data_IF_661816031305
#
_entry.id   IF_661816031305
#
_cell.length_a   1.000
_cell.length_b   1.000
_cell.length_c   1.000
_cell.angle_alpha   90.00
_cell.angle_beta   90.00
_cell.angle_gamma   90.00
#
_symmetry.space_group_name_H-M   'P 1'
#
loop_
_entity.id
_entity.type
_entity.pdbx_description
1 polymer ?
#
# COMPACT_ATOMS: atom_id res chain seq x y z
N UNK A 1 2.68 -10.28 16.58
CA UNK A 1 3.23 -8.69 15.45
C UNK A 1 4.57 -9.05 15.58
N UNK A 2 5.23 -8.66 14.36
CA UNK A 2 6.63 -8.33 14.04
C UNK A 2 6.78 -7.27 14.03
N UNK A 3 8.03 -6.11 14.79
CA UNK A 3 8.14 -4.94 14.72
C UNK A 3 9.67 -4.76 14.17
N UNK A 4 10.22 -3.80 13.31
CA UNK A 4 11.27 -3.38 13.03
C UNK A 4 11.56 -2.07 12.78
N UNK A 5 12.65 -1.40 13.55
CA UNK A 5 13.14 0.06 13.03
C UNK A 5 14.28 0.06 12.40
N UNK A 6 14.33 0.30 10.87
CA UNK A 6 15.63 -0.18 10.18
C UNK A 6 15.45 0.69 9.17
N UNK A 7 16.84 1.54 8.79
CA UNK A 7 17.06 1.95 7.10
C UNK A 7 15.68 2.89 7.39
N UNK A 8 15.83 3.58 8.13
CA UNK A 8 14.11 4.69 8.08
C UNK A 8 13.14 4.60 7.67
N UNK A 9 12.68 3.60 8.70
CA UNK A 9 11.58 2.07 8.03
C UNK A 9 11.05 2.09 9.53
N UNK A 10 9.94 2.44 9.88
CA UNK A 10 9.05 1.26 10.66
C UNK A 10 8.39 -0.07 9.95
N UNK A 11 8.75 -1.25 10.32
CA UNK A 11 8.47 -2.40 9.61
C UNK A 11 7.61 -3.28 10.71
N UNK A 12 6.21 -3.81 10.15
CA UNK A 12 5.43 -4.30 10.69
C UNK A 12 4.63 -5.73 9.97
N UNK A 13 5.12 -7.18 10.31
CA UNK A 13 4.59 -8.15 10.08
C UNK A 13 4.25 -9.12 11.11
N UNK A 14 3.24 -9.82 10.04
CA UNK A 14 2.37 -10.92 10.87
C UNK A 14 3.25 -11.80 11.22
N UNK A 15 3.38 -12.76 12.65
CA UNK A 15 3.95 -13.97 12.89
C UNK A 15 4.24 -14.81 11.68
N UNK A 16 3.80 -15.52 10.99
CA UNK A 16 3.69 -16.06 9.90
C UNK A 16 3.65 -15.56 8.50
N UNK A 17 4.28 -14.28 8.27
CA UNK A 17 4.58 -13.54 7.18
C UNK A 17 4.97 -14.62 6.33
N UNK A 18 5.10 -15.15 4.80
CA UNK A 18 5.26 -15.61 3.95
C UNK A 18 6.41 -14.28 3.15
N UNK A 19 7.73 -15.05 2.28
CA UNK A 19 8.15 -13.83 2.04
C UNK A 19 7.84 -13.88 0.64
N UNK A 20 7.65 -12.55 -0.10
CA UNK A 20 6.78 -11.96 -0.76
C UNK A 20 7.96 -12.62 -2.43
N UNK A 21 6.94 -13.22 -3.27
CA UNK A 21 7.89 -13.73 -4.67
C UNK A 21 8.35 -12.19 -5.26
N UNK A 22 9.70 -12.49 -5.59
CA UNK A 22 10.47 -11.46 -6.05
C UNK A 22 10.04 -10.98 -7.52
N UNK A 23 9.20 -11.08 -8.33
CA UNK A 23 8.36 -11.74 -9.41
C UNK A 23 7.38 -11.05 -9.52
N UNK A 24 6.49 -11.62 -8.25
CA UNK A 24 5.11 -11.02 -8.04
C UNK A 24 4.50 -9.89 -6.90
N UNK A 25 5.64 -10.05 -6.27
CA UNK A 25 5.68 -9.09 -5.52
C UNK A 25 5.54 -7.65 -5.46
N UNK A 26 4.71 -6.89 -4.45
CA UNK A 26 4.39 -5.42 -5.05
C UNK A 26 3.58 -5.21 -3.41
N UNK A 27 3.55 -3.42 -3.98
CA UNK A 27 2.40 -2.75 -2.93
C UNK A 27 1.76 -1.82 -3.21
N UNK A 28 0.49 -1.44 -2.51
CA UNK A 28 -0.34 -0.22 -2.84
C UNK A 28 0.40 0.58 -1.79
N UNK A 29 0.55 2.02 -2.11
CA UNK A 29 1.07 3.03 -1.30
C UNK A 29 0.03 3.96 -1.19
N UNK A 30 0.15 4.43 0.52
CA UNK A 30 -0.82 6.05 0.68
C UNK A 30 0.66 6.87 1.27
N UNK A 31 0.52 7.93 0.82
CA UNK A 31 1.33 9.39 0.93
C UNK A 31 0.62 9.72 2.51
N UNK A 32 1.25 9.88 3.41
CA UNK A 32 0.54 10.76 4.93
C UNK A 32 1.77 11.91 5.00
N UNK A 33 1.25 12.65 6.32
CA UNK A 33 1.47 13.83 6.87
C UNK A 33 1.33 13.88 8.32
N UNK A 34 0.97 12.46 8.68
CA UNK A 34 0.85 11.81 10.06
C UNK A 34 1.16 10.56 10.50
N UNK A 35 2.54 10.83 11.02
CA UNK A 35 3.20 9.60 10.79
C UNK A 35 2.43 8.55 12.73
N UNK A 36 1.80 9.12 13.12
CA UNK A 36 1.10 8.55 14.39
C UNK A 36 -0.10 7.91 13.51
N UNK A 37 -0.24 8.22 12.90
CA UNK A 37 -1.84 7.76 11.97
C UNK A 37 -1.37 6.71 10.97
N UNK A 38 -0.04 6.70 10.54
CA UNK A 38 0.52 6.09 9.28
C UNK A 38 1.11 4.53 10.54
N UNK A 39 1.83 4.86 11.79
CA UNK A 39 1.79 3.57 12.54
C UNK A 39 0.76 2.57 12.71
N UNK A 40 -0.16 3.47 13.36
CA UNK A 40 -1.37 2.42 13.41
C UNK A 40 -2.42 2.09 12.66
N UNK A 41 -2.17 2.74 11.21
CA UNK A 41 -2.56 2.00 10.20
C UNK A 41 -1.96 0.87 10.20
N UNK A 42 -0.68 0.84 10.36
CA UNK A 42 0.02 -0.60 9.78
C UNK A 42 -0.41 -1.46 10.92
N UNK A 43 -0.33 -1.18 12.12
CA UNK A 43 -0.50 -1.86 12.68
C UNK A 43 -1.64 -2.98 13.03
N UNK A 44 -2.82 -1.99 12.76
CA UNK A 44 -4.07 -2.68 12.34
C UNK A 44 -4.09 -3.30 11.20
N UNK A 45 -3.75 -2.83 9.75
CA UNK A 45 -3.56 -4.09 8.65
C UNK A 45 -2.97 -5.21 8.93
N UNK A 46 -2.27 -5.64 9.95
CA UNK A 46 -1.40 -7.27 10.16
C UNK A 46 -2.10 -8.10 11.27
N UNK A 47 -3.13 -6.81 12.29
CA UNK A 47 -3.49 -7.33 13.25
C UNK A 47 -4.80 -7.88 12.67
N UNK A 48 -5.60 -6.95 11.69
CA UNK A 48 -6.86 -7.44 10.68
C UNK A 48 -6.61 -8.10 9.61
N UNK A 49 -5.71 -8.60 9.71
CA UNK A 49 -5.15 -9.57 8.36
C UNK A 49 -5.62 -8.71 6.74
N UNK A 50 -5.06 -7.55 6.72
CA UNK A 50 -5.56 -6.84 5.39
C UNK A 50 -4.27 -7.49 4.82
N UNK A 51 -2.76 -7.26 5.46
CA UNK A 51 -1.71 -8.00 4.66
C UNK A 51 -0.74 -8.68 5.54
N UNK A 52 0.04 -9.35 4.95
CA UNK A 52 1.17 -9.81 5.84
C UNK A 52 2.65 -9.12 6.50
N UNK A 53 2.76 -8.25 5.65
CA UNK A 53 3.93 -7.40 5.96
C UNK A 53 3.17 -5.73 5.44
N UNK A 54 3.86 -4.80 6.25
CA UNK A 54 3.67 -3.49 5.23
C UNK A 54 4.66 -2.39 5.98
N UNK A 55 5.11 -1.44 5.94
CA UNK A 55 6.17 -0.19 5.89
C UNK A 55 5.54 0.57 6.01
N UNK A 56 6.18 2.01 6.93
CA UNK A 56 5.91 3.24 6.61
C UNK A 56 7.30 3.97 7.40
N UNK A 57 7.06 5.21 6.47
CA UNK A 57 8.47 5.87 6.91
C UNK A 57 8.73 6.33 7.80
N UNK A 58 9.40 6.37 8.62
CA UNK A 58 10.51 6.72 10.27
C UNK A 58 10.97 8.64 9.59
N UNK A 59 9.88 8.86 9.97
CA UNK A 59 10.02 10.61 9.76
C UNK A 59 11.52 11.59 10.28
N UNK A 60 11.25 10.81 11.62
CA UNK A 60 12.62 11.29 12.26
C UNK A 60 13.96 10.70 12.14
N UNK A 61 14.24 9.96 11.13
CA UNK A 61 14.84 9.72 10.10
C UNK A 61 15.38 10.38 9.19
N UNK A 62 14.61 10.72 8.55
CA UNK A 62 14.43 11.06 7.19
C UNK A 62 14.62 12.81 7.24
N UNK A 63 14.02 13.30 8.06
CA UNK A 63 14.21 14.84 8.91
C UNK A 63 12.86 15.60 7.95
N UNK A 64 11.95 14.65 7.02
CA UNK A 64 11.04 15.34 6.66
C UNK A 64 9.30 15.18 7.47
N UNK A 65 9.20 16.24 7.23
CA UNK A 65 7.26 15.44 7.81
C UNK A 65 6.55 15.09 7.46
N UNK A 66 7.17 14.36 6.19
CA UNK A 66 5.50 12.93 5.20
C UNK A 66 6.67 12.11 4.82
N UNK A 67 5.62 11.20 4.74
CA UNK A 67 5.99 9.71 4.13
C UNK A 67 5.12 9.08 3.32
N UNK A 68 5.52 7.36 3.36
CA UNK A 68 4.53 7.06 2.41
C UNK A 68 4.52 5.48 3.59
N UNK A 69 2.91 4.41 3.32
CA UNK A 69 2.94 3.77 4.05
C UNK A 69 2.63 2.31 2.67
N UNK A 70 3.66 1.26 2.87
CA UNK A 70 3.37 0.82 1.82
C UNK A 70 2.84 -0.71 2.48
N UNK A 71 1.83 -1.64 1.58
CA UNK A 71 1.36 -2.77 2.08
C UNK A 71 1.79 -3.66 0.70
N UNK A 72 2.34 -4.19 1.76
CA UNK A 72 3.06 -5.47 0.27
C UNK A 72 2.06 -7.39 0.55
N UNK A 73 2.23 -7.22 -0.72
CA UNK A 73 1.21 -8.31 -1.13
C UNK A 73 2.12 -8.92 -2.62
N UNK A 74 1.53 -10.23 -3.13
CA UNK A 74 2.07 -10.53 -4.24
C UNK A 74 0.76 -10.03 -5.20
N UNK A 75 0.98 -9.92 -6.62
CA UNK A 75 0.10 -9.51 -7.44
C UNK A 75 -1.11 -10.37 -7.85
N UNK A 76 -0.85 -11.92 -7.80
CA UNK A 76 -1.98 -12.92 -8.03
C UNK A 76 -2.59 -13.00 -6.74
N UNK A 77 -2.29 -12.58 -5.66
CA UNK A 77 -3.44 -12.47 -4.43
C UNK A 77 -4.80 -11.68 -4.57
N UNK A 78 -5.66 -11.91 -5.60
CA UNK A 78 -6.96 -11.07 -5.78
C UNK A 78 -7.41 -10.67 -4.46
N UNK A 79 -8.08 -11.76 -3.24
CA UNK A 79 -8.57 -10.95 -2.68
C UNK A 79 -7.79 -10.38 -1.35
N UNK A 80 -6.27 -10.58 -1.84
CA UNK A 80 -5.53 -9.49 -0.97
C UNK A 80 -5.34 -7.87 -1.30
N UNK A 81 -5.73 -8.09 -2.41
CA UNK A 81 -5.35 -6.53 -3.35
C UNK A 81 -6.81 -5.74 -3.01
N UNK A 82 -8.01 -6.50 -2.70
CA UNK A 82 -9.41 -6.00 -2.55
C UNK A 82 -9.61 -5.89 -0.91
N UNK A 83 -8.74 -6.51 0.11
CA UNK A 83 -8.57 -6.39 1.52
C UNK A 83 -7.61 -5.28 1.68
N UNK A 84 -6.86 -4.66 0.66
CA UNK A 84 -6.02 -3.59 1.02
C UNK A 84 -6.73 -2.44 0.66
N UNK A 85 -7.08 -2.67 -0.71
CA UNK A 85 -8.06 -1.22 -1.20
C UNK A 85 -9.33 -1.19 -0.15
N UNK A 86 -10.00 -2.42 0.29
CA UNK A 86 -10.59 -1.80 1.37
C UNK A 86 -10.82 -0.88 2.54
N UNK A 87 -9.61 -1.43 3.17
CA UNK A 87 -9.04 -0.65 4.31
C UNK A 87 -8.66 0.33 3.62
N UNK A 88 -8.09 0.87 2.65
CA UNK A 88 -7.79 1.94 2.38
C UNK A 88 -9.02 2.84 2.27
N UNK A 89 -10.33 2.40 1.88
CA UNK A 89 -11.36 3.24 1.66
C UNK A 89 -11.87 3.50 2.96
N UNK A 90 -12.07 2.79 3.80
CA UNK A 90 -12.66 2.60 5.05
C UNK A 90 -11.87 3.71 6.05
N UNK A 91 -10.29 3.85 5.69
CA UNK A 91 -10.08 4.35 6.27
C UNK A 91 -9.70 5.97 5.71
N UNK A 92 -9.93 5.81 4.81
CA UNK A 92 -9.96 7.69 4.02
C UNK A 92 -8.12 7.90 3.63
N UNK A 93 -7.54 6.75 3.57
CA UNK A 93 -6.28 6.73 2.71
C UNK A 93 -6.19 6.83 1.21
N UNK A 94 -7.04 6.95 0.57
CA UNK A 94 -7.23 7.32 -1.15
C UNK A 94 -7.44 8.82 -1.44
N UNK A 95 -6.80 9.66 -1.77
CA UNK A 95 -6.61 10.85 -1.93
C UNK A 95 -7.89 11.20 -2.82
N UNK A 96 -8.40 12.23 -2.89
CA UNK A 96 -9.42 12.96 -4.23
C UNK A 96 -8.89 13.70 -4.80
N UNK A 97 -8.92 13.57 -6.25
CA UNK A 97 -8.92 15.34 -7.29
C UNK A 97 -9.77 16.24 -6.24
N UNK A 98 -9.09 17.18 -7.34
CA UNK A 98 -10.02 18.61 -7.43
C UNK A 98 -11.51 18.63 -7.80
N UNK A 99 -11.66 17.61 -8.28
CA UNK A 99 -13.21 17.25 -9.06
C UNK A 99 -14.20 16.40 -8.32
N UNK A 100 -13.59 15.84 -7.54
CA UNK A 100 -14.08 15.05 -5.81
C UNK A 100 -13.58 13.08 -6.42
N UNK A 101 -13.08 13.28 -7.28
CA UNK A 101 -12.89 12.10 -8.02
C UNK A 101 -11.30 11.50 -7.04
N UNK A 102 -11.65 9.77 -6.45
CA UNK A 102 -10.35 9.45 -5.98
C UNK A 102 -9.16 9.29 -7.34
N UNK A 103 -8.27 9.29 -6.88
CA UNK A 103 -7.07 9.14 -7.53
C UNK A 103 -6.87 7.69 -7.91
N UNK A 104 -6.73 7.50 -8.95
CA UNK A 104 -6.39 6.10 -9.51
C UNK A 104 -5.00 5.53 -9.04
N UNK A 105 -5.13 5.16 -7.84
CA UNK A 105 -3.55 4.74 -7.66
C UNK A 105 -3.04 3.54 -7.68
N UNK A 106 -2.13 2.99 -8.22
CA UNK A 106 -1.42 1.75 -9.06
C UNK A 106 -0.71 0.93 -7.97
N UNK A 107 -0.92 -0.11 -8.24
CA UNK A 107 -0.04 -1.55 -7.69
C UNK A 107 1.51 -1.74 -8.01
N UNK A 108 2.18 -1.01 -7.11
CA UNK A 108 3.72 -1.22 -7.79
C UNK A 108 4.82 -2.53 -7.38
N UNK A 109 5.45 -2.80 -8.79
CA UNK A 109 5.58 -3.98 -8.38
C UNK A 109 7.33 -3.79 -7.77
N UNK A 110 7.54 -4.54 -7.07
CA UNK A 110 8.93 -4.43 -6.12
C UNK A 110 10.61 -4.70 -7.35
N UNK A 111 10.36 -5.51 -8.33
CA UNK A 111 11.27 -5.55 -9.52
C UNK A 111 11.37 -4.71 -10.34
N UNK A 112 9.70 -3.41 -10.58
CA UNK A 112 10.34 -1.96 -11.01
C UNK A 112 10.77 -1.22 -10.38
N UNK A 113 10.41 -1.26 -9.28
CA UNK A 113 11.36 -0.22 -7.95
C UNK A 113 12.82 -0.57 -8.12
N UNK A 114 13.42 -1.79 -8.00
CA UNK A 114 14.74 -2.45 -8.01
C UNK A 114 15.12 -2.11 -9.31
N UNK A 115 14.33 -1.92 -10.35
CA UNK A 115 14.95 -1.81 -11.83
C UNK A 115 14.77 -0.04 -12.12
N UNK A 116 14.21 0.60 -11.35
CA UNK A 116 14.12 2.09 -11.21
C UNK A 116 12.98 2.11 -12.60
N UNK A 117 12.39 1.19 -12.69
CA UNK A 117 10.98 1.52 -13.95
C UNK A 117 9.98 2.11 -13.32
N UNK A 118 10.01 3.55 -13.73
CA UNK A 118 8.61 4.44 -13.41
C UNK A 118 7.69 4.93 -14.65
N UNK A 119 6.96 4.70 -14.70
CA UNK A 119 5.55 5.08 -16.06
C UNK A 119 5.24 4.12 -16.36
N UNK A 120 4.95 3.89 -18.06
CA UNK A 120 3.84 3.13 -18.28
C UNK A 120 4.75 2.01 -19.39
N UNK A 121 5.81 1.97 -19.26
CA UNK A 121 6.37 0.94 -19.77
C UNK A 121 6.47 -0.09 -19.21
N UNK A 122 6.54 -0.67 -17.60
CA UNK A 122 6.93 -1.89 -17.08
C UNK A 122 5.33 -2.46 -17.22
N UNK A 123 6.30 -4.06 -16.73
CA UNK A 123 4.84 -5.13 -16.70
C UNK A 123 3.95 -4.99 -16.29
N UNK A 124 2.64 -4.68 -16.73
CA UNK A 124 1.32 -4.75 -16.15
C UNK A 124 0.78 -3.59 -15.37
N UNK A 125 -0.44 -2.90 -16.02
CA UNK A 125 -0.65 -1.82 -15.04
C UNK A 125 -2.17 -2.57 -13.99
N UNK A 126 -1.87 -2.15 -12.56
CA UNK A 126 -3.00 -2.35 -11.77
C UNK A 126 -3.38 -1.55 -11.26
N UNK A 127 -4.63 -1.20 -11.12
CA UNK A 127 -4.54 0.26 -11.09
C UNK A 127 -6.55 0.34 -10.25
N UNK A 128 -6.48 1.30 -9.49
CA UNK A 128 -7.75 1.13 -8.43
C UNK A 128 -9.15 1.38 -9.58
N UNK A 129 -8.81 1.92 -10.51
CA UNK A 129 -9.99 2.18 -11.52
C UNK A 129 -10.97 0.71 -11.98
N UNK A 130 -10.12 -0.58 -11.97
CA UNK A 130 -10.29 -1.80 -12.33
C UNK A 130 -11.08 -2.74 -11.01
N UNK A 131 -11.27 -2.04 -9.69
CA UNK A 131 -11.88 -2.50 -8.93
C UNK A 131 -13.11 -1.65 -8.45
N UNK A 132 -13.04 -0.19 -8.20
CA UNK A 132 -13.85 0.55 -7.94
C UNK A 132 -14.30 1.49 -8.81
N UNK A 133 -15.03 1.85 -8.58
CA UNK A 133 -16.08 3.66 -9.66
C UNK A 133 -14.67 4.81 -8.75
N UNK A 134 -13.88 5.39 -9.50
CA UNK A 134 -13.36 6.35 -9.10
C UNK A 134 -14.03 7.37 -8.41
N UNK A 135 -15.95 7.68 -9.29
CA UNK A 135 -16.43 8.74 -9.09
C UNK A 135 -17.24 8.66 -7.57
N UNK A 136 -17.66 6.80 -6.94
CA UNK A 136 -18.54 6.82 -5.92
C UNK A 136 -17.83 5.93 -5.08
N UNK A 137 -16.51 5.65 -5.27
CA UNK A 137 -16.19 4.42 -4.40
C UNK A 137 -16.61 3.27 -4.40
N UNK A 138 -17.99 2.94 -4.97
CA UNK A 138 -18.30 1.72 -5.64
C UNK A 138 -17.65 0.55 -5.79
N UNK A 139 -17.77 -0.82 -5.26
CA UNK A 139 -17.14 -1.77 -5.87
C UNK A 139 -17.68 -2.26 -7.86
N UNK A 140 -16.60 -2.21 -8.49
CA UNK A 140 -17.16 -2.64 -10.09
C UNK A 140 -16.54 -4.06 -9.83
N UNK A 141 -15.37 -4.53 -9.60
CA UNK A 141 -15.22 -5.81 -9.50
C UNK A 141 -15.85 -6.59 -8.61
N UNK A 142 -16.57 -7.82 -8.82
CA UNK A 142 -16.75 -8.59 -8.13
C UNK A 142 -16.49 -9.96 -7.77
#
# INVERSE_FOLDING_TARGET
MKYLNYGGWHWYAADNAEKTDPEKGGKWMHFFSDEVFARIACERAIEEGVCDSCKCTDTAATGKPTGVICFYLNADDIDGRKRVIEFMLQNNMIQKTKTGKLYNISFKFNSQTRAHEYGDDYKGKITLDQFVDLKTGEWIYK
#
